data_IF_958208201164
#
_entry.id   IF_958208201164
#
_cell.length_a   1.000
_cell.length_b   1.000
_cell.length_c   1.000
_cell.angle_alpha   90.00
_cell.angle_beta   90.00
_cell.angle_gamma   90.00
#
_symmetry.space_group_name_H-M   'P 1'
#
loop_
_entity.id
_entity.type
_entity.pdbx_description
1 polymer ?
#
# COMPACT_ATOMS: atom_id res chain seq x y z
N UNK A 1 -13.80 1.85 -17.12
CA UNK A 1 -14.31 2.14 -16.54
C UNK A 1 -13.99 1.84 -15.59
N UNK A 2 -13.45 1.76 -14.65
CA UNK A 2 -13.58 1.36 -14.04
C UNK A 2 -12.57 2.69 -13.37
N UNK A 3 -12.74 3.53 -13.51
CA UNK A 3 -12.49 4.92 -12.62
C UNK A 3 -12.97 4.85 -11.56
N UNK A 4 -14.08 4.26 -11.17
CA UNK A 4 -14.32 4.16 -9.80
C UNK A 4 -13.18 3.56 -9.07
N UNK A 5 -12.44 3.00 -9.30
CA UNK A 5 -11.35 2.70 -8.59
C UNK A 5 -10.44 4.12 -7.84
N UNK A 6 -10.62 5.05 -8.48
CA UNK A 6 -9.81 5.93 -7.78
C UNK A 6 -10.88 6.57 -7.17
N UNK A 7 -11.69 6.02 -6.49
CA UNK A 7 -12.37 6.82 -5.35
C UNK A 7 -11.03 6.28 -4.30
N UNK A 8 -11.54 7.28 -2.99
CA UNK A 8 -11.28 7.14 -2.08
C UNK A 8 -11.56 5.66 -1.15
N UNK A 9 -10.46 5.26 -1.14
CA UNK A 9 -11.02 3.92 0.16
C UNK A 9 -10.94 2.62 -1.04
N UNK A 10 -11.11 2.56 -2.20
CA UNK A 10 -11.38 1.66 -2.41
C UNK A 10 -9.77 1.00 -3.03
N UNK A 11 -8.43 2.02 -3.59
CA UNK A 11 -7.45 1.63 -2.53
C UNK A 11 -7.25 0.69 -1.66
N UNK A 12 -7.68 1.31 -0.18
CA UNK A 12 -7.39 0.93 0.53
C UNK A 12 -7.83 -0.26 0.91
N UNK A 13 -8.74 -0.75 0.26
CA UNK A 13 -9.70 -2.03 0.59
C UNK A 13 -9.38 -2.98 -0.47
N UNK A 14 -8.68 -2.81 -1.74
CA UNK A 14 -8.03 -3.72 -2.36
C UNK A 14 -6.58 -3.90 -1.61
N UNK A 15 -5.72 -2.94 -1.15
CA UNK A 15 -4.89 -3.22 -0.02
C UNK A 15 -4.84 -4.06 0.87
N UNK A 16 -5.89 -4.14 1.42
CA UNK A 16 -6.35 -4.90 2.68
C UNK A 16 -6.77 -6.27 2.10
N UNK A 17 -7.44 -6.50 1.15
CA UNK A 17 -7.57 -8.14 0.96
C UNK A 17 -5.93 -8.37 0.45
N UNK A 18 -5.58 -7.72 -0.83
CA UNK A 18 -3.84 -8.16 -0.82
C UNK A 18 -3.11 -8.67 0.00
N UNK A 19 -3.13 -8.20 1.78
CA UNK A 19 -2.55 -8.00 2.43
C UNK A 19 -3.20 -9.37 3.13
N UNK A 20 -4.88 -9.84 3.38
CA UNK A 20 -5.19 -10.75 3.63
C UNK A 20 -4.88 -11.91 2.86
N UNK A 21 -4.31 -12.09 1.66
CA UNK A 21 -4.13 -13.02 0.80
C UNK A 21 -3.11 -13.29 0.61
N UNK A 22 -1.72 -12.17 1.48
CA UNK A 22 -0.73 -12.39 1.33
C UNK A 22 -0.21 -13.19 2.43
N UNK A 23 -1.18 -13.20 3.46
CA UNK A 23 -0.95 -13.97 4.78
C UNK A 23 -1.22 -15.13 4.45
N UNK A 24 -2.54 -15.50 4.61
CA UNK A 24 -2.90 -16.73 3.65
C UNK A 24 -1.89 -17.67 3.11
N UNK A 25 -0.90 -16.61 2.00
CA UNK A 25 0.15 -17.66 1.40
C UNK A 25 1.47 -17.57 1.96
N UNK A 26 1.31 -17.40 3.55
CA UNK A 26 2.82 -17.18 4.36
C UNK A 26 3.63 -16.14 4.25
N UNK A 27 2.93 -14.93 3.76
CA UNK A 27 4.16 -13.46 2.88
C UNK A 27 3.56 -12.85 4.51
N UNK A 28 5.09 -12.23 4.47
CA UNK A 28 4.93 -11.52 6.22
C UNK A 28 4.84 -9.93 5.72
N UNK A 29 5.23 -9.67 4.90
CA UNK A 29 6.14 -7.98 4.42
C UNK A 29 5.52 -8.20 2.54
N UNK A 30 4.74 -7.01 2.56
CA UNK A 30 5.07 -6.57 1.13
C UNK A 30 5.60 -5.18 0.51
N UNK A 31 6.48 -5.29 -0.28
CA UNK A 31 7.28 -3.97 -0.62
C UNK A 31 7.14 -3.26 -1.79
N UNK A 32 6.66 -1.99 -1.72
CA UNK A 32 6.28 -1.08 -2.71
C UNK A 32 7.27 0.10 -2.79
N UNK A 33 7.60 0.33 -4.09
CA UNK A 33 8.47 2.04 -4.60
C UNK A 33 7.12 2.74 -4.94
N UNK A 34 7.10 3.82 -4.47
CA UNK A 34 6.39 5.06 -5.10
C UNK A 34 6.88 6.35 -4.90
N UNK A 35 6.84 6.96 -5.93
CA UNK A 35 7.05 8.56 -6.18
C UNK A 35 6.72 9.35 -5.55
N UNK A 36 7.75 9.86 -4.29
CA UNK A 36 7.12 10.64 -2.99
C UNK A 36 5.94 11.85 -3.91
N UNK A 37 6.25 12.33 -5.42
CA UNK A 37 4.89 13.23 -5.58
C UNK A 37 3.81 12.59 -5.47
N UNK A 38 3.82 11.22 -5.22
CA UNK A 38 2.59 10.50 -5.70
C UNK A 38 1.21 10.07 -4.10
N UNK A 39 0.99 11.27 -3.77
CA UNK A 39 0.91 11.34 -2.38
C UNK A 39 -0.76 10.50 -1.94
N UNK A 40 -1.24 10.44 -3.61
CA UNK A 40 -2.90 9.39 -3.32
C UNK A 40 -2.33 8.04 -2.94
N UNK A 41 -1.04 7.56 -3.73
CA UNK A 41 -1.02 6.23 -3.16
C UNK A 41 -0.30 6.29 -1.97
N UNK A 42 0.49 7.24 -1.06
CA UNK A 42 1.17 7.05 0.33
C UNK A 42 -0.18 7.18 1.05
N UNK A 43 -1.52 8.24 0.81
CA UNK A 43 -2.36 7.73 1.19
C UNK A 43 -3.37 6.56 1.60
N UNK A 44 -3.16 5.80 0.83
CA UNK A 44 -3.30 4.67 0.55
C UNK A 44 -3.09 3.53 1.23
N UNK A 45 -2.34 3.59 1.66
CA UNK A 45 -1.06 2.98 1.95
C UNK A 45 -1.24 2.71 3.82
N UNK A 46 -1.45 4.29 4.00
CA UNK A 46 -2.24 5.23 5.27
C UNK A 46 -3.37 4.36 5.96
N UNK A 47 -4.00 4.20 5.19
CA UNK A 47 -5.63 4.07 5.19
C UNK A 47 -5.64 2.34 5.54
N UNK A 48 -4.71 1.91 4.53
CA UNK A 48 -4.89 0.33 4.70
C UNK A 48 -5.02 -0.57 6.53
N UNK A 49 -4.63 0.31 7.20
CA UNK A 49 -4.55 0.04 8.45
C UNK A 49 -3.23 -0.80 8.62
N UNK A 50 -2.65 -1.23 8.16
CA UNK A 50 -1.07 -2.13 8.35
C UNK A 50 -0.11 -1.12 8.77
N UNK A 51 0.56 -1.92 9.39
CA UNK A 51 2.19 -1.34 9.69
C UNK A 51 2.67 -1.11 8.92
N UNK A 52 3.29 0.54 8.36
CA UNK A 52 4.03 0.82 7.32
C UNK A 52 5.26 1.18 7.76
N UNK A 53 6.61 0.72 7.00
CA UNK A 53 7.63 1.70 7.48
C UNK A 53 8.37 1.93 6.02
N UNK A 54 8.54 3.49 5.70
CA UNK A 54 8.59 3.88 4.68
C UNK A 54 10.24 4.82 4.82
N UNK A 55 10.60 4.33 3.65
CA UNK A 55 12.44 5.13 3.70
C UNK A 55 12.50 5.62 2.02
N UNK A 56 12.87 7.29 2.16
CA UNK A 56 12.92 7.87 0.59
C UNK A 56 14.36 7.61 0.90
N UNK A 57 14.47 7.56 -0.63
CA UNK A 57 15.58 7.09 -1.78
C UNK A 57 15.48 8.57 -2.94
N UNK A 58 16.38 9.89 -3.00
CA UNK A 58 16.09 10.16 -3.96
C UNK A 58 14.61 10.62 -4.07
N UNK A 59 13.83 10.47 -5.47
CA UNK A 59 12.74 11.27 -6.06
C UNK A 59 11.70 10.00 -5.55
N UNK A 60 12.07 8.33 -4.63
CA UNK A 60 11.70 7.61 -4.65
C UNK A 60 11.10 7.14 -3.11
N UNK A 61 9.65 6.55 -2.58
CA UNK A 61 9.70 6.25 -1.67
C UNK A 61 9.74 5.04 -1.54
N UNK A 62 10.68 4.05 -0.59
CA UNK A 62 10.15 2.61 -0.14
C UNK A 62 9.37 2.35 0.65
N UNK A 63 8.15 1.61 0.53
CA UNK A 63 6.93 1.36 1.46
C UNK A 63 7.43 0.16 2.03
N UNK A 64 7.32 -0.65 3.14
CA UNK A 64 7.41 -2.00 3.79
C UNK A 64 6.10 -1.49 3.88
N UNK A 65 5.20 -2.93 3.87
CA UNK A 65 4.04 -3.21 4.52
C UNK A 65 3.95 -4.24 5.16
N UNK A 66 3.85 -4.33 6.99
CA UNK A 66 3.90 -5.50 7.65
C UNK A 66 2.06 -6.14 7.50
N UNK A 67 2.38 -7.23 6.86
CA UNK A 67 1.54 -8.21 7.10
C UNK A 67 0.99 -9.14 8.28
N UNK A 68 2.16 -9.71 8.74
CA UNK A 68 1.38 -10.36 9.87
C UNK A 68 2.52 -9.77 11.31
#
# INVERSE_FOLDING_TARGET
MIDRYQGQGLGAALLRELAAIARQAGINELYAEVLGSNRAMLKVFERSGLQIASKREGPVVHVTLKIA
#
